data_IF_233112150235
#
_entry.id   IF_233112150235
#
_cell.length_a   1.000
_cell.length_b   1.000
_cell.length_c   1.000
_cell.angle_alpha   90.00
_cell.angle_beta   90.00
_cell.angle_gamma   90.00
#
_symmetry.space_group_name_H-M   'P 1'
#
loop_
_entity.id
_entity.type
_entity.pdbx_description
1 polymer ?
#
# COMPACT_ATOMS: atom_id res chain seq x y z
N UNK A 1 12.88 14.62 -88.16
CA UNK A 1 11.91 15.36 -87.32
C UNK A 1 11.56 15.08 -85.57
N UNK A 2 11.22 13.88 -85.60
CA UNK A 2 11.03 14.19 -83.91
C UNK A 2 11.61 14.69 -82.82
N UNK A 3 13.21 14.36 -83.09
CA UNK A 3 14.18 14.96 -82.18
C UNK A 3 14.41 16.40 -81.75
N UNK A 4 14.20 16.73 -83.23
CA UNK A 4 13.72 18.92 -84.03
C UNK A 4 12.31 18.99 -82.91
N UNK A 5 11.26 18.49 -82.96
CA UNK A 5 10.23 18.94 -82.28
C UNK A 5 10.13 19.28 -81.02
N UNK A 6 11.07 18.38 -80.27
CA UNK A 6 11.37 18.28 -78.82
C UNK A 6 11.51 19.51 -78.06
N UNK A 7 12.90 19.86 -79.07
CA UNK A 7 13.79 20.81 -78.48
C UNK A 7 13.37 22.31 -78.75
N UNK A 8 12.28 22.54 -79.30
CA UNK A 8 11.67 24.00 -80.05
C UNK A 8 11.45 24.88 -78.98
N UNK A 9 11.89 25.93 -78.97
CA UNK A 9 11.52 27.44 -78.45
C UNK A 9 10.77 28.17 -79.09
N UNK A 10 9.72 28.54 -79.06
CA UNK A 10 8.83 29.29 -79.59
C UNK A 10 7.69 30.45 -79.41
N UNK A 11 7.90 31.57 -79.93
CA UNK A 11 6.60 32.66 -79.26
C UNK A 11 5.60 32.51 -79.65
N UNK A 12 4.19 32.55 -79.10
CA UNK A 12 3.76 32.32 -79.22
C UNK A 12 2.81 33.61 -79.74
N UNK A 13 1.42 33.83 -80.30
CA UNK A 13 0.87 35.55 -80.99
C UNK A 13 0.95 35.97 -79.54
N UNK A 14 0.90 36.16 -78.44
CA UNK A 14 1.03 36.80 -76.91
C UNK A 14 2.20 37.08 -77.02
N UNK A 15 3.44 36.61 -77.79
CA UNK A 15 4.56 37.40 -77.22
C UNK A 15 5.69 36.39 -76.18
N UNK A 16 4.80 35.40 -75.73
CA UNK A 16 5.31 34.89 -74.50
C UNK A 16 6.52 33.52 -75.05
N UNK A 17 7.42 33.24 -74.76
CA UNK A 17 8.36 31.90 -75.23
C UNK A 17 7.71 30.50 -74.64
N UNK A 18 7.06 29.27 -75.64
CA UNK A 18 6.49 28.47 -75.68
C UNK A 18 7.83 27.15 -75.10
N UNK A 19 8.30 26.26 -74.36
CA UNK A 19 9.05 25.51 -74.89
C UNK A 19 8.61 24.00 -74.69
N UNK A 20 8.47 22.50 -74.88
CA UNK A 20 8.13 21.50 -74.49
C UNK A 20 9.01 20.97 -73.81
N UNK A 21 8.33 20.39 -72.69
CA UNK A 21 9.20 19.59 -71.63
C UNK A 21 9.98 18.39 -71.84
N UNK A 22 10.58 17.55 -70.99
CA UNK A 22 11.58 16.68 -71.85
C UNK A 22 10.59 15.48 -72.24
N UNK A 23 9.53 15.17 -71.94
CA UNK A 23 8.70 14.02 -72.30
C UNK A 23 7.73 14.75 -73.58
N UNK A 24 7.51 16.32 -73.90
CA UNK A 24 7.02 17.05 -75.55
C UNK A 24 5.72 17.32 -75.16
N UNK A 25 5.46 17.36 -73.28
CA UNK A 25 4.12 18.40 -73.34
C UNK A 25 4.49 19.89 -73.28
N UNK A 26 3.24 20.60 -73.57
CA UNK A 26 3.14 22.22 -73.25
C UNK A 26 3.34 22.50 -71.83
N UNK A 27 3.76 23.74 -71.36
CA UNK A 27 3.99 24.79 -70.37
C UNK A 27 2.38 24.58 -69.57
N UNK A 28 2.54 23.49 -68.76
CA UNK A 28 0.96 23.82 -67.74
C UNK A 28 0.55 25.02 -67.04
N UNK A 29 -0.91 26.07 -67.79
CA UNK A 29 -1.55 27.11 -67.32
C UNK A 29 -2.27 26.71 -67.29
N UNK A 30 -3.58 26.85 -65.90
CA UNK A 30 -4.86 26.94 -66.12
C UNK A 30 -5.22 28.28 -65.10
N UNK A 31 -6.69 28.31 -65.89
CA UNK A 31 -7.39 29.53 -65.21
C UNK A 31 -8.44 28.46 -63.54
N UNK A 32 -8.09 29.12 -62.63
CA UNK A 32 -9.12 28.83 -61.97
C UNK A 32 -10.37 29.74 -62.30
N UNK A 33 -11.58 28.99 -62.16
CA UNK A 33 -12.91 29.80 -61.93
C UNK A 33 -13.82 29.34 -60.98
N UNK A 34 -14.32 30.17 -61.34
CA UNK A 34 -15.46 30.19 -59.96
C UNK A 34 -17.16 30.13 -60.97
N UNK A 35 -18.03 29.80 -60.45
CA UNK A 35 -19.19 29.56 -61.38
C UNK A 35 -20.74 30.13 -60.40
N UNK A 36 -21.21 31.21 -60.38
CA UNK A 36 -21.66 31.89 -59.28
C UNK A 36 -23.40 31.46 -60.17
N UNK A 37 -24.23 30.46 -59.54
CA UNK A 37 -25.55 30.16 -60.04
C UNK A 37 -27.04 31.12 -59.76
N UNK A 38 -27.29 31.98 -60.16
CA UNK A 38 -28.56 32.65 -60.12
C UNK A 38 -30.02 32.44 -60.23
N UNK A 39 -30.94 32.57 -59.54
CA UNK A 39 -32.24 32.30 -59.74
C UNK A 39 -32.62 32.49 -61.16
N UNK A 40 -33.09 31.60 -61.67
CA UNK A 40 -33.39 31.44 -63.72
C UNK A 40 -32.25 31.19 -64.48
N UNK A 41 -31.23 30.42 -63.78
CA UNK A 41 -29.90 30.18 -64.72
C UNK A 41 -29.07 30.55 -65.15
N UNK A 42 -29.23 31.62 -64.75
CA UNK A 42 -28.56 32.80 -65.12
C UNK A 42 -26.87 31.81 -64.47
N UNK A 43 -25.66 31.91 -65.01
CA UNK A 43 -24.31 31.64 -64.57
C UNK A 43 -23.53 32.95 -64.57
N UNK A 44 -22.93 33.19 -63.34
CA UNK A 44 -21.63 34.02 -63.78
C UNK A 44 -20.57 33.61 -63.34
N UNK A 45 -19.20 33.60 -64.64
CA UNK A 45 -18.14 33.08 -64.09
C UNK A 45 -17.42 34.35 -63.66
N UNK A 46 -16.04 33.76 -62.56
CA UNK A 46 -15.31 35.01 -62.80
C UNK A 46 -13.75 34.08 -62.06
N UNK A 47 -12.59 34.52 -63.00
CA UNK A 47 -11.00 33.87 -62.62
C UNK A 47 -10.87 34.17 -61.31
N UNK A 48 -10.76 33.25 -60.76
CA UNK A 48 -10.01 33.60 -59.12
C UNK A 48 -8.98 33.31 -58.90
N UNK A 49 -8.04 32.49 -59.60
CA UNK A 49 -6.80 32.26 -59.41
C UNK A 49 -6.02 31.58 -60.93
N UNK A 50 -4.99 31.51 -60.68
CA UNK A 50 -3.96 30.63 -61.94
C UNK A 50 -3.43 29.32 -61.17
N UNK A 51 -2.89 28.07 -62.23
CA UNK A 51 -1.77 27.75 -62.23
C UNK A 51 -1.15 27.29 -63.08
N UNK A 52 0.06 27.74 -62.29
CA UNK A 52 1.48 28.00 -63.54
C UNK A 52 2.44 26.48 -63.15
N UNK A 53 2.49 25.50 -63.96
CA UNK A 53 3.75 24.31 -63.41
C UNK A 53 4.85 24.56 -64.58
N UNK A 54 6.50 24.98 -63.91
CA UNK A 54 7.49 24.80 -64.42
C UNK A 54 7.58 23.59 -63.77
N UNK A 55 9.11 23.04 -64.80
CA UNK A 55 9.79 21.62 -64.48
C UNK A 55 9.96 20.79 -62.93
N UNK A 56 10.23 22.42 -62.36
CA UNK A 56 10.47 22.28 -60.76
C UNK A 56 9.52 22.62 -59.82
N UNK A 57 8.68 23.32 -60.15
CA UNK A 57 7.73 23.77 -59.04
C UNK A 57 6.18 24.15 -59.55
N UNK A 58 5.48 23.77 -59.51
CA UNK A 58 4.03 24.31 -59.51
C UNK A 58 3.84 25.18 -58.99
N UNK A 59 3.32 26.75 -59.15
CA UNK A 59 2.94 27.76 -58.66
C UNK A 59 1.35 28.06 -58.49
N UNK A 60 0.49 27.98 -57.70
CA UNK A 60 -0.73 27.98 -57.53
C UNK A 60 -1.30 29.70 -56.72
N UNK A 61 -1.71 30.31 -57.53
CA UNK A 61 -1.96 31.53 -57.17
C UNK A 61 -3.77 31.97 -57.19
N UNK A 62 -4.09 32.14 -56.10
CA UNK A 62 -5.81 32.45 -56.14
C UNK A 62 -5.50 33.54 -55.40
N UNK A 63 -6.98 34.56 -55.84
CA UNK A 63 -6.72 35.88 -55.40
C UNK A 63 -7.68 35.98 -54.18
N UNK A 64 -6.66 36.42 -53.16
CA UNK A 64 -7.49 36.49 -51.71
C UNK A 64 -8.08 37.37 -51.53
N UNK A 65 -8.46 38.18 -52.50
CA UNK A 65 -9.44 39.43 -52.61
C UNK A 65 -10.84 39.06 -52.73
N UNK A 66 -10.73 38.08 -53.49
CA UNK A 66 -12.38 37.02 -54.46
C UNK A 66 -12.90 36.81 -53.42
N UNK A 67 -14.18 36.98 -53.35
CA UNK A 67 -14.96 36.46 -52.65
C UNK A 67 -15.44 34.94 -52.70
N UNK A 68 -14.47 34.22 -52.79
CA UNK A 68 -14.15 32.54 -53.38
C UNK A 68 -15.83 31.93 -52.64
N UNK A 69 -16.40 32.15 -51.86
CA UNK A 69 -17.47 31.79 -51.02
C UNK A 69 -18.89 32.14 -51.11
N UNK A 70 -18.62 32.99 -51.10
CA UNK A 70 -20.25 34.58 -50.97
C UNK A 70 -21.00 34.19 -52.15
N UNK A 71 -21.88 34.28 -52.67
CA UNK A 71 -23.05 34.91 -51.52
C UNK A 71 -23.39 33.77 -49.92
N UNK A 72 -23.53 32.21 -51.27
CA UNK A 72 -24.07 31.03 -49.54
C UNK A 72 -22.83 30.92 -48.47
N UNK A 73 -21.75 31.08 -48.67
CA UNK A 73 -21.09 30.85 -47.36
C UNK A 73 -20.37 31.98 -47.14
N UNK A 74 -20.12 32.13 -45.69
CA UNK A 74 -19.47 33.06 -45.11
C UNK A 74 -17.76 33.12 -44.90
N UNK A 75 -17.98 31.26 -45.12
CA UNK A 75 -16.67 31.11 -44.89
C UNK A 75 -16.36 29.92 -45.29
N UNK A 76 -14.94 29.31 -45.53
CA UNK A 76 -14.74 28.20 -46.24
C UNK A 76 -15.49 27.01 -46.04
N UNK A 77 -16.20 26.31 -46.45
CA UNK A 77 -16.79 25.08 -45.97
C UNK A 77 -15.47 24.26 -45.62
N UNK A 78 -16.16 23.49 -44.68
CA UNK A 78 -14.50 22.08 -44.35
C UNK A 78 -15.56 20.97 -44.63
N UNK A 79 -14.54 20.23 -46.05
CA UNK A 79 -14.97 18.78 -45.99
C UNK A 79 -14.63 17.74 -45.20
N UNK A 80 -14.93 17.39 -44.01
CA UNK A 80 -14.78 16.51 -42.95
C UNK A 80 -16.21 15.73 -42.96
N UNK A 81 -15.53 14.26 -42.36
CA UNK A 81 -16.56 13.23 -42.69
C UNK A 81 -17.06 13.21 -41.45
N UNK A 82 -16.13 13.80 -40.23
CA UNK A 82 -16.97 13.38 -38.57
C UNK A 82 -15.88 14.81 -37.96
N UNK A 83 -16.64 14.98 -37.08
CA UNK A 83 -15.97 16.36 -36.12
C UNK A 83 -14.55 16.19 -35.52
N UNK A 84 -13.48 16.73 -35.39
CA UNK A 84 -11.97 16.53 -34.77
C UNK A 84 -12.41 16.06 -33.07
N UNK A 85 -11.82 14.89 -32.75
CA UNK A 85 -11.82 14.65 -31.66
C UNK A 85 -11.52 15.53 -30.40
N UNK A 86 -11.98 15.37 -29.58
CA UNK A 86 -11.56 16.06 -28.37
C UNK A 86 -10.51 15.95 -27.42
N UNK A 87 -10.49 16.40 -26.87
CA UNK A 87 -8.59 16.13 -25.84
C UNK A 87 -9.64 15.05 -24.88
N UNK A 88 -8.62 14.37 -24.23
CA UNK A 88 -9.18 12.89 -23.91
C UNK A 88 -9.50 11.80 -24.12
N UNK A 89 -10.03 11.77 -25.80
CA UNK A 89 -9.97 10.73 -26.85
C UNK A 89 -8.90 10.37 -28.07
N UNK A 90 -9.03 9.66 -28.37
CA UNK A 90 -8.35 9.25 -29.62
C UNK A 90 -9.11 8.58 -31.08
N UNK A 91 -8.47 8.82 -32.35
CA UNK A 91 -9.11 8.15 -33.28
C UNK A 91 -9.22 6.91 -33.20
N UNK A 92 -10.17 6.33 -33.72
CA UNK A 92 -10.29 4.54 -33.94
C UNK A 92 -10.96 4.18 -35.31
N UNK A 93 -9.94 3.23 -36.32
CA UNK A 93 -10.38 3.02 -37.61
C UNK A 93 -11.95 3.04 -37.30
N UNK A 94 -12.59 2.83 -38.74
CA UNK A 94 -14.23 2.64 -38.97
C UNK A 94 -13.84 1.80 -40.09
N UNK A 95 -14.51 0.13 -39.60
CA UNK A 95 -13.85 -0.73 -40.95
C UNK A 95 -15.07 0.02 -41.97
N UNK A 96 -14.78 -0.60 -43.49
CA UNK A 96 -15.38 -0.11 -44.17
C UNK A 96 -15.73 0.87 -44.98
N UNK A 97 -14.77 1.72 -44.60
CA UNK A 97 -15.22 3.61 -44.67
C UNK A 97 -13.53 4.13 -45.02
N UNK A 98 -13.89 5.26 -46.00
CA UNK A 98 -12.57 5.86 -46.15
C UNK A 98 -11.70 6.37 -45.00
N UNK A 99 -10.17 6.39 -44.98
CA UNK A 99 -9.51 6.61 -43.97
C UNK A 99 -9.50 7.47 -43.06
N UNK A 100 -10.54 8.46 -43.68
CA UNK A 100 -10.69 10.09 -43.01
C UNK A 100 -11.89 10.15 -42.03
N UNK A 101 -12.81 9.55 -42.00
CA UNK A 101 -13.92 8.82 -41.03
C UNK A 101 -13.21 7.57 -40.07
N UNK A 102 -13.62 8.37 -38.62
CA UNK A 102 -12.92 7.25 -37.84
C UNK A 102 -13.86 7.62 -36.40
N UNK A 103 -14.14 6.57 -36.15
CA UNK A 103 -14.46 7.28 -34.21
C UNK A 103 -14.02 7.59 -33.42
N UNK A 104 -14.11 8.89 -32.30
CA UNK A 104 -13.94 9.07 -31.19
C UNK A 104 -14.16 8.27 -29.96
N UNK A 105 -13.18 7.34 -29.63
CA UNK A 105 -12.71 6.87 -28.61
C UNK A 105 -11.92 7.25 -27.26
N UNK A 106 -12.86 7.32 -26.15
CA UNK A 106 -11.95 7.81 -25.04
C UNK A 106 -10.73 7.25 -24.99
N UNK A 107 -9.75 7.57 -24.32
CA UNK A 107 -8.42 7.01 -23.58
C UNK A 107 -8.58 5.87 -22.41
N UNK A 108 -8.30 5.07 -22.56
CA UNK A 108 -8.43 4.20 -21.74
C UNK A 108 -7.16 4.60 -20.05
N UNK A 109 -7.94 3.98 -19.05
CA UNK A 109 -7.40 3.84 -17.57
C UNK A 109 -5.92 3.92 -17.87
N UNK A 110 -5.21 5.04 -17.59
CA UNK A 110 -4.09 5.07 -17.51
C UNK A 110 -3.20 5.35 -18.81
N UNK A 111 -4.05 6.01 -19.53
CA UNK A 111 -3.85 7.07 -20.93
C UNK A 111 -4.47 8.10 -20.75
N UNK A 112 -3.75 9.17 -21.46
CA UNK A 112 -4.19 10.79 -21.74
C UNK A 112 -4.10 11.04 -23.45
N UNK A 113 -5.03 12.30 -23.31
CA UNK A 113 -4.61 12.60 -24.70
C UNK A 113 -4.72 14.49 -24.50
N UNK A 114 -3.94 15.34 -24.93
CA UNK A 114 -4.03 16.72 -24.46
C UNK A 114 -4.59 17.33 -25.86
N UNK A 115 -3.98 16.89 -26.90
CA UNK A 115 -4.53 17.20 -28.12
C UNK A 115 -6.23 17.29 -28.93
N UNK A 116 -6.66 18.23 -29.57
CA UNK A 116 -7.31 17.60 -30.42
C UNK A 116 -7.35 16.88 -31.62
N UNK A 117 -8.02 15.72 -32.20
CA UNK A 117 -7.63 15.29 -32.92
C UNK A 117 -6.61 14.16 -33.14
N UNK A 118 -6.08 13.64 -31.91
CA UNK A 118 -5.22 12.73 -31.28
C UNK A 118 -5.34 11.52 -32.35
N UNK A 119 -3.99 10.90 -32.47
CA UNK A 119 -4.50 9.53 -33.28
C UNK A 119 -4.14 8.58 -32.32
N UNK A 120 -3.79 8.59 -31.53
CA UNK A 120 -3.45 7.48 -30.50
C UNK A 120 -3.27 8.27 -29.21
N UNK A 121 -3.71 7.72 -28.12
CA UNK A 121 -3.20 8.43 -26.62
C UNK A 121 -1.80 7.90 -26.29
N UNK A 122 -1.12 8.50 -25.04
CA UNK A 122 -0.31 8.76 -24.02
C UNK A 122 0.08 8.30 -23.06
N UNK A 123 0.38 6.98 -22.63
CA UNK A 123 0.28 6.57 -21.05
C UNK A 123 1.11 7.65 -20.15
N UNK A 124 0.70 7.60 -19.14
CA UNK A 124 0.90 8.26 -18.20
C UNK A 124 2.53 7.50 -17.12
N UNK A 125 3.50 8.56 -16.59
CA UNK A 125 4.11 7.88 -15.82
C UNK A 125 3.65 7.50 -14.75
N UNK A 126 4.56 6.25 -14.62
CA UNK A 126 4.20 4.93 -13.21
C UNK A 126 3.49 5.62 -12.02
N UNK A 127 4.23 7.09 -11.47
CA UNK A 127 4.00 7.83 -9.88
C UNK A 127 2.45 8.39 -10.46
N UNK A 128 2.09 8.44 -11.86
CA UNK A 128 0.83 9.36 -12.01
C UNK A 128 -0.78 8.48 -12.79
N UNK A 129 -1.63 9.37 -12.51
CA UNK A 129 -2.81 8.31 -13.10
C UNK A 129 -3.50 9.38 -14.10
N UNK A 130 -4.52 9.22 -15.10
CA UNK A 130 -5.13 9.76 -16.08
C UNK A 130 -6.23 10.57 -15.05
N UNK A 131 -6.32 11.69 -15.37
CA UNK A 131 -7.24 12.72 -14.57
C UNK A 131 -8.93 12.03 -15.10
N UNK A 132 -9.95 12.37 -14.72
CA UNK A 132 -11.34 11.92 -14.93
C UNK A 132 -11.65 12.02 -16.49
N UNK A 133 -11.20 13.77 -16.92
CA UNK A 133 -11.58 13.86 -18.82
C UNK A 133 -10.73 13.18 -19.37
N UNK A 134 -9.60 12.01 -18.97
CA UNK A 134 -7.87 11.82 -19.82
C UNK A 134 -7.39 12.50 -20.84
N UNK A 135 -7.43 14.07 -19.84
CA UNK A 135 -6.41 14.88 -20.98
C UNK A 135 -5.20 15.42 -20.28
N UNK A 136 -4.85 14.53 -18.92
CA UNK A 136 -3.58 14.94 -17.88
C UNK A 136 -3.32 13.86 -17.06
N UNK A 137 -2.50 13.59 -17.10
CA UNK A 137 -1.90 12.77 -15.91
C UNK A 137 -1.56 13.90 -14.87
N UNK A 138 -2.22 13.04 -13.31
CA UNK A 138 -2.13 13.80 -11.99
C UNK A 138 -1.35 12.62 -11.18
N UNK A 139 -0.87 13.19 -9.88
CA UNK A 139 -0.19 12.40 -8.99
C UNK A 139 -0.94 11.37 -8.39
N UNK A 140 -0.97 10.06 -8.29
CA UNK A 140 -1.54 9.02 -7.65
C UNK A 140 -1.88 9.81 -6.20
N UNK A 141 -2.53 9.43 -5.21
CA UNK A 141 -2.89 9.53 -4.01
C UNK A 141 -2.24 8.44 -3.38
N UNK A 142 -1.66 8.75 -2.55
CA UNK A 142 -1.43 7.62 -1.26
C UNK A 142 -1.90 7.22 -0.40
N UNK A 143 -1.86 6.07 -0.26
CA UNK A 143 -3.10 5.35 0.79
C UNK A 143 -2.15 4.36 1.79
N UNK A 144 -2.15 5.11 3.10
CA UNK A 144 -1.96 4.57 4.29
C UNK A 144 -2.43 4.77 5.34
N UNK A 145 -2.49 3.75 6.65
CA UNK A 145 -3.34 4.07 7.85
C UNK A 145 -2.97 5.10 8.40
N UNK A 146 -3.90 5.89 8.16
CA UNK A 146 -3.45 7.59 8.98
C UNK A 146 -4.35 7.45 10.24
N UNK A 147 -3.93 8.50 11.24
CA UNK A 147 -4.38 8.84 12.43
C UNK A 147 -5.64 9.61 11.99
N UNK A 148 -6.02 9.91 10.38
CA UNK A 148 -7.68 10.78 10.12
C UNK A 148 -8.39 9.71 10.26
N UNK A 149 -8.21 8.39 9.52
CA UNK A 149 -9.40 7.34 9.46
C UNK A 149 -9.51 6.80 10.11
N UNK A 150 -10.84 6.37 10.06
CA UNK A 150 -11.67 6.15 11.30
C UNK A 150 -11.03 4.36 12.17
N UNK A 151 -10.26 4.08 11.01
CA UNK A 151 -9.54 2.70 11.57
C UNK A 151 -8.14 2.78 12.38
N UNK A 152 -7.69 4.34 11.81
CA UNK A 152 -6.62 4.03 12.13
C UNK A 152 -6.76 4.97 13.90
N UNK A 153 -7.55 5.91 14.15
CA UNK A 153 -7.71 6.27 15.21
C UNK A 153 -8.51 6.00 15.95
N UNK A 154 -9.06 4.77 15.59
CA UNK A 154 -9.55 3.67 16.83
C UNK A 154 -8.75 2.91 17.61
N UNK A 155 -7.91 2.46 16.60
CA UNK A 155 -6.69 1.79 16.68
C UNK A 155 -5.61 1.99 17.66
N UNK A 156 -5.47 3.02 17.47
CA UNK A 156 -4.84 4.10 18.35
C UNK A 156 -5.23 4.49 19.53
N UNK A 157 -6.36 4.55 19.77
CA UNK A 157 -7.25 5.20 20.87
C UNK A 157 -6.99 3.70 22.11
N UNK A 158 -7.56 2.68 21.36
CA UNK A 158 -7.79 1.41 22.08
C UNK A 158 -6.16 0.92 22.36
N UNK A 159 -4.80 1.39 21.66
CA UNK A 159 -3.71 1.23 22.45
C UNK A 159 -3.68 1.84 23.23
N UNK A 160 -3.88 3.13 23.33
CA UNK A 160 -3.05 4.04 24.36
C UNK A 160 -4.30 3.45 26.10
N UNK A 161 -5.67 3.73 25.30
CA UNK A 161 -6.17 3.03 26.52
C UNK A 161 -5.47 2.17 27.10
N UNK A 162 -5.04 0.86 26.16
CA UNK A 162 -4.79 0.35 26.81
C UNK A 162 -3.42 -0.02 27.79
N UNK A 163 -2.39 0.96 27.02
CA UNK A 163 -0.88 1.29 27.85
C UNK A 163 -0.98 2.06 28.95
N UNK A 164 -2.72 2.83 29.05
CA UNK A 164 -3.11 3.42 30.36
C UNK A 164 -3.02 2.55 31.48
N UNK A 165 -4.27 1.98 30.66
CA UNK A 165 -4.70 0.68 32.13
C UNK A 165 -3.18 -0.32 32.99
N UNK A 166 -2.49 -0.92 31.63
CA UNK A 166 -1.21 -1.46 31.94
C UNK A 166 -0.79 -0.61 32.86
N UNK A 167 0.19 0.62 32.87
CA UNK A 167 0.38 1.48 33.78
C UNK A 167 -0.33 1.70 35.17
N UNK A 168 -0.94 1.61 34.96
CA UNK A 168 -2.07 1.35 36.26
C UNK A 168 -2.01 0.42 36.96
N UNK A 169 -2.30 -0.62 36.46
CA UNK A 169 -1.78 -1.92 37.18
C UNK A 169 0.00 -2.07 37.79
N UNK A 170 0.52 -1.37 36.87
CA UNK A 170 1.84 -1.62 37.14
C UNK A 170 2.21 -0.90 38.49
N UNK A 171 1.45 0.28 38.46
CA UNK A 171 1.36 1.62 40.12
C UNK A 171 0.73 0.66 41.03
N UNK A 172 -0.15 0.03 41.05
CA UNK A 172 -0.75 -0.96 41.97
C UNK A 172 0.23 -1.85 42.39
N UNK A 173 1.16 -2.59 41.42
CA UNK A 173 1.80 -3.48 41.64
C UNK A 173 3.06 -3.08 42.35
N UNK A 174 3.75 -2.03 42.37
CA UNK A 174 4.63 -1.14 43.09
C UNK A 174 4.61 -0.82 44.14
N UNK A 175 2.84 -0.32 44.45
CA UNK A 175 2.64 0.42 45.24
C UNK A 175 2.49 -0.85 46.77
N UNK A 176 1.93 -2.08 46.13
CA UNK A 176 1.26 -3.25 46.75
C UNK A 176 2.80 -4.23 46.88
N UNK A 177 3.97 -3.96 46.57
CA UNK A 177 5.51 -4.55 46.54
C UNK A 177 5.46 -5.60 47.40
N UNK A 178 5.26 -5.29 48.69
CA UNK A 178 5.71 -5.83 50.01
C UNK A 178 4.30 -6.52 50.15
N UNK A 179 3.38 -6.75 49.53
CA UNK A 179 2.25 -7.60 49.97
C UNK A 179 2.68 -9.14 49.67
N UNK A 180 2.05 -10.12 50.29
CA UNK A 180 2.66 -11.88 50.10
C UNK A 180 1.98 -11.98 48.78
N UNK A 181 0.68 -11.28 48.12
CA UNK A 181 0.42 -11.89 47.02
C UNK A 181 1.53 -11.48 45.42
N UNK A 182 2.06 -10.42 45.74
CA UNK A 182 3.01 -9.76 45.06
C UNK A 182 4.41 -10.38 44.91
N UNK A 183 5.28 -10.86 45.88
CA UNK A 183 6.16 -11.56 46.56
C UNK A 183 5.77 -12.83 46.44
N UNK A 184 4.47 -13.45 46.46
CA UNK A 184 4.70 -15.08 46.26
C UNK A 184 4.46 -15.39 44.65
N UNK A 185 4.61 -14.63 44.04
CA UNK A 185 4.21 -14.41 42.27
C UNK A 185 5.52 -14.11 41.37
N UNK A 186 6.59 -14.52 41.81
CA UNK A 186 7.88 -13.73 40.95
C UNK A 186 7.82 -12.71 40.20
N UNK A 187 8.00 -11.57 41.52
CA UNK A 187 7.58 -10.37 41.24
C UNK A 187 8.34 -9.88 39.61
N UNK A 188 9.84 -9.82 39.77
CA UNK A 188 10.34 -9.70 38.25
C UNK A 188 10.10 -9.54 37.33
N UNK A 189 9.60 -11.33 37.22
CA UNK A 189 8.88 -11.46 35.90
C UNK A 189 7.75 -10.72 35.57
N UNK A 190 6.73 -10.85 36.73
CA UNK A 190 5.11 -9.95 36.47
C UNK A 190 5.66 -8.58 36.00
N UNK A 191 6.88 -8.30 36.33
CA UNK A 191 6.94 -6.69 36.45
C UNK A 191 7.53 -6.66 34.87
N UNK A 192 8.54 -7.83 34.44
CA UNK A 192 8.74 -7.47 33.06
C UNK A 192 7.77 -7.66 32.39
N UNK A 193 6.91 -8.83 32.50
CA UNK A 193 5.70 -9.09 31.72
C UNK A 193 5.08 -7.47 31.62
N UNK A 194 4.62 -7.07 32.77
CA UNK A 194 3.86 -5.71 32.33
C UNK A 194 4.45 -4.06 31.79
N UNK A 195 5.89 -4.47 31.65
CA UNK A 195 6.56 -3.25 31.09
C UNK A 195 6.80 -3.86 29.43
N UNK A 196 7.00 -4.84 28.91
CA UNK A 196 6.76 -5.77 27.77
C UNK A 196 5.17 -5.60 27.38
N UNK A 197 4.45 -5.18 27.84
CA UNK A 197 2.87 -5.09 27.15
C UNK A 197 3.10 -3.99 27.10
N UNK A 198 2.97 -3.10 28.14
CA UNK A 198 2.78 -1.19 27.65
C UNK A 198 4.03 -1.16 26.27
N UNK A 199 4.90 -1.66 26.17
CA UNK A 199 5.89 -1.62 24.79
C UNK A 199 5.09 -2.04 23.81
N UNK A 200 4.60 -2.96 24.10
CA UNK A 200 3.63 -3.91 22.89
C UNK A 200 2.79 -2.92 22.23
N UNK A 201 1.72 -2.14 23.27
CA UNK A 201 0.66 -1.10 23.06
C UNK A 201 1.55 -0.08 22.66
N UNK A 202 2.52 0.73 22.99
CA UNK A 202 3.31 1.52 22.49
C UNK A 202 3.69 1.13 20.78
N UNK A 203 4.28 0.16 20.76
CA UNK A 203 4.54 -0.39 19.29
C UNK A 203 3.92 -0.47 18.24
N UNK A 204 2.77 -0.70 18.72
CA UNK A 204 1.10 -0.66 17.75
C UNK A 204 1.14 0.63 17.01
N UNK A 205 1.38 1.63 17.57
CA UNK A 205 1.37 3.38 16.79
C UNK A 205 2.68 3.36 16.15
N UNK A 206 3.92 2.92 16.16
CA UNK A 206 4.81 2.84 14.70
C UNK A 206 4.04 2.01 13.73
N UNK A 207 3.03 1.51 13.53
CA UNK A 207 2.21 0.86 12.49
C UNK A 207 1.61 1.89 12.15
N UNK A 208 1.34 3.37 12.69
CA UNK A 208 0.39 4.07 11.89
C UNK A 208 0.66 5.36 12.20
N UNK A 209 0.58 6.05 10.62
CA UNK A 209 1.12 7.15 10.17
C UNK A 209 1.71 6.94 8.85
N UNK A 210 2.42 8.47 8.23
CA UNK A 210 3.45 8.05 7.33
C UNK A 210 4.45 7.38 7.53
N UNK A 211 4.96 6.02 6.03
CA UNK A 211 5.51 4.95 6.67
C UNK A 211 6.93 6.12 6.72
N UNK A 212 8.24 5.91 7.08
CA UNK A 212 9.32 6.61 6.51
C UNK A 212 10.37 5.06 6.66
N UNK A 213 11.54 5.13 5.79
CA UNK A 213 12.31 4.21 5.79
C UNK A 213 12.76 3.80 7.14
N UNK A 214 13.10 4.65 8.16
CA UNK A 214 13.69 4.06 9.82
C UNK A 214 12.09 3.90 10.30
N UNK A 215 10.88 4.34 9.82
CA UNK A 215 9.90 3.42 10.67
C UNK A 215 9.80 2.16 10.13
N UNK A 216 9.80 1.85 9.09
CA UNK A 216 9.72 0.68 8.72
C UNK A 216 10.23 -0.16 9.09
N UNK A 217 11.87 -0.23 9.34
CA UNK A 217 12.63 -1.07 9.84
C UNK A 217 12.32 -1.22 11.12
N UNK A 218 12.09 -0.13 12.51
CA UNK A 218 11.89 -0.04 13.48
C UNK A 218 10.73 -0.34 14.04
N UNK A 219 9.31 -1.05 13.12
CA UNK A 219 8.50 -1.67 13.42
C UNK A 219 8.19 -2.87 13.80
N UNK A 220 8.88 -3.68 12.98
CA UNK A 220 8.92 -5.12 12.65
C UNK A 220 9.91 -5.88 13.77
N UNK A 221 11.20 -4.73 13.87
CA UNK A 221 11.85 -5.01 14.84
C UNK A 221 11.62 -5.07 16.28
N UNK A 222 10.63 -3.47 16.17
CA UNK A 222 10.41 -3.72 18.19
C UNK A 222 8.98 -4.65 18.54
N UNK A 223 8.41 -4.69 17.54
CA UNK A 223 7.11 -6.21 17.35
C UNK A 223 8.10 -6.97 17.75
N UNK A 224 8.74 -7.64 16.82
CA UNK A 224 9.72 -9.22 17.39
C UNK A 224 10.00 -9.21 18.40
N UNK A 225 11.04 -8.32 18.92
CA UNK A 225 11.90 -8.28 20.05
C UNK A 225 10.41 -8.18 21.63
N UNK A 226 9.58 -7.37 21.46
CA UNK A 226 8.74 -7.06 22.66
C UNK A 226 8.01 -8.25 22.60
N UNK A 227 7.49 -8.25 21.93
CA UNK A 227 6.35 -10.46 21.68
C UNK A 227 7.48 -10.97 22.50
N UNK A 228 8.60 -11.31 21.63
CA UNK A 228 9.48 -12.18 22.47
C UNK A 228 9.70 -12.23 23.80
N UNK A 229 10.09 -10.79 24.23
CA UNK A 229 9.79 -11.16 25.69
C UNK A 229 8.56 -11.04 27.05
N UNK A 230 7.92 -10.56 25.75
CA UNK A 230 6.60 -11.01 26.64
C UNK A 230 6.41 -12.21 26.73
N UNK A 231 5.99 -13.30 25.64
CA UNK A 231 5.93 -14.89 25.71
C UNK A 231 6.77 -15.21 26.20
N UNK A 232 8.31 -14.95 26.18
CA UNK A 232 9.02 -15.73 27.11
C UNK A 232 8.99 -15.64 28.84
N UNK A 233 8.42 -14.61 28.66
CA UNK A 233 8.54 -13.92 30.25
C UNK A 233 7.23 -14.84 31.16
N UNK A 234 6.35 -15.11 30.54
CA UNK A 234 5.30 -16.09 30.79
C UNK A 234 5.73 -17.83 29.94
N UNK A 235 5.92 -18.43 29.76
CA UNK A 235 6.77 -19.05 29.87
C UNK A 235 7.62 -19.31 30.83
N UNK A 236 8.54 -18.29 30.53
CA UNK A 236 9.68 -18.66 32.11
C UNK A 236 8.95 -18.92 33.42
N UNK A 237 7.83 -18.25 33.83
CA UNK A 237 6.72 -18.12 34.70
C UNK A 237 6.02 -19.41 34.90
N UNK A 238 5.78 -19.97 34.31
CA UNK A 238 5.18 -21.02 34.24
C UNK A 238 5.50 -22.48 34.59
N UNK A 239 7.02 -22.66 33.73
CA UNK A 239 8.12 -23.35 33.95
C UNK A 239 9.02 -23.37 35.59
N UNK A 240 8.64 -22.18 35.92
CA UNK A 240 9.01 -21.76 37.42
C UNK A 240 8.40 -22.46 38.68
N UNK A 241 6.97 -22.17 38.01
CA UNK A 241 6.12 -23.30 38.81
C UNK A 241 5.96 -24.69 39.08
N UNK A 242 6.32 -25.01 37.28
CA UNK A 242 6.86 -26.66 37.52
C UNK A 242 8.07 -27.21 37.69
N UNK A 243 8.46 -26.62 38.07
CA UNK A 243 10.09 -26.73 38.67
C UNK A 243 9.98 -26.69 40.10
N UNK A 244 9.04 -25.78 40.71
CA UNK A 244 9.07 -25.67 41.79
C UNK A 244 7.90 -26.58 42.95
N UNK A 245 7.03 -26.86 42.31
CA UNK A 245 6.05 -27.81 42.68
C UNK A 245 6.94 -29.60 42.38
N UNK A 246 7.63 -29.89 41.15
CA UNK A 246 8.66 -31.02 41.50
C UNK A 246 9.67 -30.90 42.18
N UNK A 247 10.35 -29.73 42.69
CA UNK A 247 11.32 -29.64 43.57
C UNK A 247 11.01 -30.39 44.70
N UNK A 248 9.58 -29.98 45.41
CA UNK A 248 9.22 -30.59 46.51
C UNK A 248 9.11 -32.09 46.45
N UNK A 249 9.14 -32.80 45.68
CA UNK A 249 9.06 -34.45 45.72
C UNK A 249 10.33 -35.09 46.35
N UNK A 250 10.09 -36.14 46.95
CA UNK A 250 11.49 -36.61 47.15
C UNK A 250 12.32 -37.23 46.40
N UNK A 251 13.66 -36.80 46.39
CA UNK A 251 14.44 -37.25 45.13
C UNK A 251 14.82 -36.61 44.02
N UNK A 252 14.30 -35.17 43.77
CA UNK A 252 13.94 -34.78 42.72
C UNK A 252 15.44 -33.96 42.91
N UNK A 253 16.15 -33.87 41.87
CA UNK A 253 17.77 -33.18 40.90
C UNK A 253 17.11 -31.94 40.60
N UNK A 254 15.85 -31.62 40.72
CA UNK A 254 15.71 -30.16 39.98
C UNK A 254 15.89 -29.11 41.42
N UNK A 255 15.99 -29.41 42.66
CA UNK A 255 16.16 -29.08 43.54
C UNK A 255 17.11 -27.49 43.34
N UNK A 256 18.41 -28.15 42.98
CA UNK A 256 19.54 -27.28 42.09
C UNK A 256 18.67 -25.71 41.38
N UNK A 257 17.36 -25.54 40.77
CA UNK A 257 17.16 -24.71 40.25
C UNK A 257 16.10 -23.99 39.80
N UNK A 258 15.82 -24.11 41.87
CA UNK A 258 14.55 -23.34 42.52
C UNK A 258 15.20 -21.87 42.34
N UNK A 259 15.55 -21.07 41.28
CA UNK A 259 15.49 -19.63 41.81
C UNK A 259 15.09 -18.73 40.52
N UNK A 260 14.59 -17.54 41.06
CA UNK A 260 14.53 -16.69 40.03
C UNK A 260 15.15 -16.34 38.65
N UNK A 261 16.31 -16.41 39.17
CA UNK A 261 17.67 -16.17 38.43
C UNK A 261 17.57 -16.41 37.12
N UNK A 262 17.25 -17.82 37.03
CA UNK A 262 17.42 -18.90 36.08
C UNK A 262 16.21 -18.73 34.87
N UNK A 263 15.10 -18.37 35.66
CA UNK A 263 14.12 -17.45 34.72
C UNK A 263 14.37 -16.47 34.02
N UNK A 264 15.23 -15.54 34.20
CA UNK A 264 15.37 -14.33 33.85
C UNK A 264 16.68 -14.28 32.78
N UNK A 265 17.63 -15.59 33.36
CA UNK A 265 18.47 -15.79 32.65
C UNK A 265 17.79 -16.17 30.73
N UNK A 266 16.56 -17.53 31.30
CA UNK A 266 16.18 -17.81 30.25
C UNK A 266 15.42 -16.97 28.98
N UNK A 267 14.42 -15.92 29.68
CA UNK A 267 14.18 -14.82 29.09
C UNK A 267 15.21 -14.18 28.10
N UNK A 268 16.24 -13.54 28.91
CA UNK A 268 17.20 -13.17 28.04
C UNK A 268 17.65 -13.86 26.85
N UNK A 269 18.11 -15.18 27.00
CA UNK A 269 18.57 -16.34 26.29
C UNK A 269 17.29 -16.36 24.85
N UNK A 270 16.19 -16.51 25.26
CA UNK A 270 15.15 -16.13 23.83
C UNK A 270 14.88 -15.07 23.14
N UNK A 271 15.08 -13.65 24.06
CA UNK A 271 15.55 -12.63 23.30
C UNK A 271 16.31 -12.36 22.68
N UNK A 272 17.55 -13.17 23.02
CA UNK A 272 19.17 -12.63 22.23
C UNK A 272 18.83 -13.58 21.07
N UNK A 273 18.12 -15.08 20.49
CA UNK A 273 17.97 -15.58 19.75
C UNK A 273 16.93 -14.60 18.70
N UNK A 274 15.85 -14.08 19.26
CA UNK A 274 15.09 -13.20 18.26
C UNK A 274 15.59 -11.63 17.59
N UNK A 275 16.97 -11.08 18.85
CA UNK A 275 17.57 -10.14 18.69
C UNK A 275 18.30 -10.62 16.99
N UNK A 276 19.33 -11.28 17.48
CA UNK A 276 19.85 -12.25 16.64
C UNK A 276 19.68 -11.96 14.68
N UNK A 277 18.21 -12.71 14.85
CA UNK A 277 17.32 -13.20 13.73
C UNK A 277 16.80 -11.52 13.21
N UNK A 278 16.80 -10.85 13.82
CA UNK A 278 16.47 -9.10 13.57
C UNK A 278 17.50 -8.58 13.37
N UNK A 279 18.76 -8.91 13.61
CA UNK A 279 19.66 -7.65 13.56
C UNK A 279 20.37 -8.48 12.16
N UNK A 280 20.04 -10.28 11.19
CA UNK A 280 20.59 -10.85 10.37
C UNK A 280 19.89 -9.97 9.78
N UNK A 281 18.28 -10.28 9.28
CA UNK A 281 17.26 -9.79 8.74
C UNK A 281 17.65 -8.28 8.32
N UNK A 282 17.57 -7.39 9.24
CA UNK A 282 18.09 -5.75 9.03
C UNK A 282 18.91 -5.79 8.25
N UNK A 283 20.26 -6.53 8.68
CA UNK A 283 22.02 -6.02 7.61
C UNK A 283 21.50 -6.95 6.07
N UNK A 284 20.59 -7.89 5.84
CA UNK A 284 21.01 -8.79 4.96
C UNK A 284 19.57 -8.13 3.42
N UNK A 285 18.63 -8.42 4.48
CA UNK A 285 17.34 -7.89 3.42
C UNK A 285 16.33 -6.48 4.33
N UNK A 286 16.68 -5.33 4.57
CA UNK A 286 16.38 -4.21 5.36
C UNK A 286 14.65 -4.26 4.77
N UNK A 287 14.08 -4.05 5.66
CA UNK A 287 12.53 -3.66 5.34
C UNK A 287 12.83 -1.95 4.89
N UNK A 288 11.97 -2.10 3.97
CA UNK A 288 12.43 -1.04 2.73
C UNK A 288 10.82 -0.65 2.35
N UNK A 289 10.76 1.22 2.45
CA UNK A 289 9.48 1.44 1.63
C UNK A 289 8.94 1.30 0.22
N UNK A 290 8.35 0.49 -0.25
CA UNK A 290 8.31 0.18 -1.44
C UNK A 290 6.16 1.10 -1.25
N UNK A 291 6.46 1.68 -2.53
CA UNK A 291 5.05 2.03 -3.26
C UNK A 291 4.54 1.32 -4.26
N UNK A 292 3.79 0.20 -3.64
CA UNK A 292 2.86 -0.48 -4.40
C UNK A 292 1.89 0.19 -5.68
N UNK A 293 2.35 0.72 -6.75
CA UNK A 293 1.83 1.14 -8.19
C UNK A 293 0.61 0.40 -8.78
N UNK A 294 0.81 -1.04 -8.18
CA UNK A 294 0.08 -1.92 -9.66
C UNK A 294 -1.22 -2.49 -8.72
N UNK A 295 -1.51 -2.85 -7.53
CA UNK A 295 -1.98 -3.41 -6.68
C UNK A 295 -3.39 -2.63 -7.41
N UNK A 296 -4.03 -1.18 -6.84
CA UNK A 296 -4.99 -0.27 -6.93
C UNK A 296 -4.65 0.34 -8.05
N UNK A 297 -5.71 1.11 -9.06
CA UNK A 297 -5.62 1.76 -10.52
C UNK A 297 -5.45 3.20 -10.24
N UNK A 298 -6.38 3.50 -8.98
CA UNK A 298 -6.45 4.65 -8.32
C UNK A 298 -5.48 5.28 -7.28
N UNK A 299 -4.90 4.13 -6.12
CA UNK A 299 -4.19 4.96 -5.19
C UNK A 299 -2.65 4.57 -5.31
N UNK A 300 -1.64 5.10 -4.73
CA UNK A 300 -0.59 4.32 -4.47
C UNK A 300 -0.41 4.06 -3.08
N UNK A 301 -0.20 2.57 -3.12
CA UNK A 301 -0.58 1.87 -1.86
C UNK A 301 1.45 2.26 -1.09
N UNK A 302 0.86 2.83 -0.04
CA UNK A 302 2.51 3.17 0.35
C UNK A 302 2.85 2.36 1.56
N UNK A 303 3.15 1.10 1.67
CA UNK A 303 3.57 0.03 2.26
C UNK A 303 4.98 0.02 2.64
N UNK A 304 5.56 -0.66 4.23
CA UNK A 304 6.76 -1.36 4.30
C UNK A 304 6.63 -2.41 3.94
N UNK A 305 7.68 -2.77 2.90
CA UNK A 305 8.01 -3.61 2.30
C UNK A 305 8.89 -4.88 3.12
N UNK A 306 8.98 -5.93 3.73
CA UNK A 306 9.69 -6.75 4.95
C UNK A 306 11.09 -6.94 4.10
N UNK A 307 10.86 -6.68 3.23
CA UNK A 307 12.44 -7.06 2.40
C UNK A 307 12.74 -8.64 2.33
N UNK A 308 12.35 -9.29 3.22
CA UNK A 308 12.21 -11.27 3.07
C UNK A 308 11.30 -11.46 3.75
N UNK A 309 10.39 -12.23 3.34
CA UNK A 309 9.05 -12.73 4.03
C UNK A 309 9.68 -13.72 4.74
N UNK A 310 11.04 -14.78 4.75
CA UNK A 310 11.59 -15.88 5.28
C UNK A 310 11.77 -15.73 6.53
N UNK A 311 12.36 -13.98 6.95
CA UNK A 311 12.87 -13.70 7.66
C UNK A 311 12.00 -13.24 8.58
N UNK A 312 10.37 -12.41 7.98
CA UNK A 312 9.41 -12.02 8.73
C UNK A 312 8.71 -13.76 9.46
N UNK A 313 8.11 -14.69 8.88
CA UNK A 313 7.57 -15.73 8.68
C UNK A 313 8.94 -16.69 10.07
N UNK A 314 10.09 -16.27 9.67
CA UNK A 314 10.91 -16.80 10.90
C UNK A 314 10.33 -16.24 12.14
N UNK A 315 10.67 -15.03 12.21
CA UNK A 315 9.96 -14.46 13.56
C UNK A 315 8.60 -14.96 13.86
N UNK A 316 8.11 -14.74 13.46
CA UNK A 316 6.76 -15.06 13.56
C UNK A 316 6.16 -16.24 14.20
N UNK A 317 7.30 -17.46 13.41
CA UNK A 317 7.35 -18.86 13.65
C UNK A 317 7.71 -18.84 15.16
N UNK A 318 9.10 -18.33 15.31
CA UNK A 318 9.86 -18.04 17.07
C UNK A 318 8.88 -17.51 17.59
N UNK A 319 8.04 -16.57 18.14
CA UNK A 319 6.80 -16.38 18.59
C UNK A 319 5.87 -17.43 18.92
N UNK A 320 5.51 -17.83 17.69
CA UNK A 320 4.53 -18.81 17.48
C UNK A 320 5.11 -20.09 18.44
N UNK A 321 5.93 -21.03 18.37
CA UNK A 321 6.79 -21.56 18.94
C UNK A 321 6.93 -21.34 20.21
N UNK A 322 7.37 -20.35 20.55
CA UNK A 322 7.09 -19.69 22.01
C UNK A 322 6.06 -20.13 22.98
N UNK A 323 5.17 -19.72 22.43
CA UNK A 323 3.47 -19.53 22.82
C UNK A 323 3.00 -21.03 22.72
N UNK A 324 3.47 -21.64 21.86
CA UNK A 324 2.80 -23.17 21.83
C UNK A 324 3.27 -23.82 22.55
N UNK A 325 4.90 -23.90 23.30
CA UNK A 325 5.51 -24.11 24.54
C UNK A 325 4.96 -23.61 25.82
N UNK A 326 4.87 -22.65 25.93
CA UNK A 326 3.98 -21.71 26.97
C UNK A 326 2.65 -22.26 27.21
N UNK A 327 1.42 -22.73 26.16
CA UNK A 327 0.72 -22.85 26.13
C UNK A 327 0.89 -24.50 26.84
N UNK A 328 1.55 -25.21 26.23
CA UNK A 328 2.06 -26.99 26.72
C UNK A 328 1.96 -26.98 28.24
N UNK A 329 3.14 -26.08 28.54
CA UNK A 329 3.59 -25.63 29.92
C UNK A 329 2.71 -25.04 31.26
N UNK A 330 1.82 -24.33 30.75
CA UNK A 330 0.32 -24.10 31.30
C UNK A 330 -0.76 -24.99 31.61
N UNK A 331 -0.72 -25.39 30.33
CA UNK A 331 -1.81 -26.77 30.38
C UNK A 331 -1.28 -28.03 31.19
N UNK A 332 -0.30 -28.10 31.11
CA UNK A 332 0.60 -29.60 32.40
C UNK A 332 0.34 -28.58 33.37
N UNK A 333 0.55 -27.65 33.77
CA UNK A 333 0.57 -26.96 35.25
C UNK A 333 -0.77 -26.52 35.59
N UNK A 334 -1.75 -26.70 34.82
CA UNK A 334 -3.43 -26.43 35.35
C UNK A 334 -4.00 -27.47 36.31
N UNK A 335 -3.12 -28.32 36.72
CA UNK A 335 -4.00 -29.28 37.47
C UNK A 335 -2.57 -29.23 39.26
N UNK A 336 -1.80 -28.78 39.07
CA UNK A 336 -0.97 -27.94 40.08
C UNK A 336 -2.05 -27.32 41.11
N UNK A 337 -1.77 -27.24 42.83
CA UNK A 337 -2.94 -26.88 43.39
C UNK A 337 -1.78 -25.37 43.36
N UNK A 338 -2.30 -24.80 42.72
CA UNK A 338 -1.63 -23.19 42.73
C UNK A 338 -2.35 -22.92 43.03
N UNK A 339 -1.56 -21.06 43.45
CA UNK A 339 -2.27 -19.85 45.03
C UNK A 339 -3.23 -19.34 43.16
N UNK A 340 -4.97 -19.42 43.85
CA UNK A 340 -5.83 -18.85 42.91
C UNK A 340 -6.12 -18.94 41.44
N UNK A 341 -5.98 -20.20 41.10
CA UNK A 341 -6.30 -21.04 40.35
C UNK A 341 -5.68 -19.99 38.89
N UNK A 342 -4.16 -19.80 39.45
CA UNK A 342 -3.03 -18.95 38.42
C UNK A 342 -2.76 -19.53 37.32
N UNK A 343 -2.65 -20.79 36.92
CA UNK A 343 -2.10 -21.66 36.12
C UNK A 343 -3.16 -21.53 34.89
N UNK A 344 -4.76 -21.79 35.27
CA UNK A 344 -5.85 -22.04 34.58
C UNK A 344 -5.90 -20.65 33.76
N UNK A 345 -5.77 -19.70 34.41
CA UNK A 345 -5.99 -18.14 34.15
C UNK A 345 -4.84 -17.52 32.86
N UNK A 346 -3.42 -18.52 33.13
CA UNK A 346 -2.29 -18.73 32.16
C UNK A 346 -2.72 -19.49 30.95
N UNK A 347 -3.02 -20.35 31.07
CA UNK A 347 -3.87 -21.56 30.06
C UNK A 347 -4.59 -20.70 28.81
N UNK A 348 -5.23 -19.93 29.93
CA UNK A 348 -7.05 -19.33 28.88
C UNK A 348 -6.20 -18.02 28.21
N UNK A 349 -5.30 -17.36 28.67
CA UNK A 349 -4.47 -16.72 28.25
C UNK A 349 -3.96 -16.87 26.70
N UNK A 350 -2.63 -17.97 27.16
CA UNK A 350 -1.72 -18.71 26.07
C UNK A 350 -2.82 -19.43 24.66
N UNK A 351 -3.67 -19.60 25.43
CA UNK A 351 -5.03 -20.57 24.01
C UNK A 351 -5.58 -19.45 22.87
N UNK A 352 -5.87 -18.32 24.01
CA UNK A 352 -6.42 -17.04 22.86
C UNK A 352 -5.55 -16.56 21.66
N UNK A 353 -4.31 -16.60 22.83
CA UNK A 353 -2.79 -15.92 22.00
C UNK A 353 -2.73 -17.03 21.01
N UNK A 354 -2.34 -18.03 20.39
CA UNK A 354 -2.13 -18.91 19.69
C UNK A 354 -3.71 -19.10 18.84
N UNK A 355 -4.43 -18.84 19.45
CA UNK A 355 -5.66 -18.68 18.22
C UNK A 355 -5.22 -17.41 17.66
N UNK A 356 -5.15 -16.24 17.62
CA UNK A 356 -4.85 -14.84 17.36
C UNK A 356 -3.38 -15.52 16.15
N UNK A 357 -2.91 -16.01 16.82
CA UNK A 357 -1.68 -16.07 15.70
C UNK A 357 -2.09 -17.25 14.83
N UNK A 358 -2.77 -18.07 14.94
CA UNK A 358 -2.91 -19.05 14.14
C UNK A 358 -4.29 -18.28 12.93
N UNK A 359 -5.01 -17.18 13.38
CA UNK A 359 -5.68 -16.98 12.62
C UNK A 359 -5.16 -15.38 11.58
N UNK A 360 -3.40 -14.69 12.43
CA UNK A 360 -2.69 -14.03 11.80
C UNK A 360 -2.47 -14.44 10.40
N UNK A 361 -2.10 -15.80 10.13
CA UNK A 361 -1.26 -15.60 8.82
C UNK A 361 -2.02 -15.58 7.76
N UNK A 362 -3.21 -16.63 7.85
CA UNK A 362 -4.27 -16.43 6.64
C UNK A 362 -4.77 -14.92 6.56
N UNK A 363 -5.41 -13.75 7.47
CA UNK A 363 -5.82 -12.91 7.43
C UNK A 363 -4.71 -11.93 6.83
N UNK A 364 -3.58 -12.01 7.54
CA UNK A 364 -2.78 -11.09 7.19
C UNK A 364 -2.06 -11.47 4.92
N UNK A 365 -2.12 -12.89 4.77
CA UNK A 365 -2.30 -13.18 3.26
C UNK A 365 -3.09 -12.77 2.76
N UNK A 366 -4.29 -12.70 3.31
CA UNK A 366 -5.37 -12.20 2.53
C UNK A 366 -5.81 -10.52 2.56
N UNK A 367 -5.55 -9.85 3.44
CA UNK A 367 -5.35 -8.10 3.22
C UNK A 367 -4.47 -7.57 2.49
N UNK A 368 -4.42 -6.56 1.88
CA UNK A 368 -3.91 -6.02 1.59
C UNK A 368 -3.76 -3.82 1.81
N UNK A 369 -2.42 -3.61 1.25
CA UNK A 369 -2.79 -2.53 2.01
C UNK A 369 -2.89 -1.90 3.34
N UNK A 370 -3.69 -1.19 3.46
CA UNK A 370 -3.95 -0.25 5.18
C UNK A 370 -4.67 -1.50 5.59
N UNK A 371 -5.17 -2.16 5.20
CA UNK A 371 -6.04 -3.42 6.34
C UNK A 371 -4.85 -4.34 6.81
N UNK A 372 -4.36 -5.03 5.58
CA UNK A 372 -2.86 -5.55 6.04
C UNK A 372 -2.06 -5.09 7.50
N UNK A 373 -2.00 -3.65 7.61
CA UNK A 373 -1.17 -3.16 8.76
C UNK A 373 -2.59 -3.16 10.00
N UNK A 374 -3.43 -3.00 9.41
CA UNK A 374 -4.43 -3.19 10.72
C UNK A 374 -4.98 -4.47 11.15
N UNK A 375 -4.58 -5.71 9.98
CA UNK A 375 -4.67 -6.58 11.01
C UNK A 375 -3.45 -7.08 11.79
N UNK A 376 -1.90 -6.61 11.58
CA UNK A 376 -0.85 -7.16 12.09
C UNK A 376 -1.21 -6.25 13.96
N UNK A 377 -1.60 -4.19 13.66
CA UNK A 377 -2.33 -4.42 15.00
C UNK A 377 -3.52 -4.79 15.77
N UNK A 378 -4.34 -5.21 15.31
CA UNK A 378 -5.49 -5.73 15.55
C UNK A 378 -4.70 -7.06 16.26
N UNK A 379 -4.19 -8.03 15.72
CA UNK A 379 -3.34 -9.14 16.13
C UNK A 379 -2.34 -9.11 17.81
N UNK A 380 -1.92 -7.58 17.68
CA UNK A 380 -0.70 -7.14 18.63
C UNK A 380 -1.88 -6.82 19.75
N UNK A 381 -2.36 -6.06 19.46
CA UNK A 381 -3.69 -4.94 20.72
C UNK A 381 -4.56 -6.43 21.49
N UNK A 382 -4.80 -7.39 20.60
CA UNK A 382 -5.60 -8.58 21.08
C UNK A 382 -5.41 -9.70 21.46
N UNK A 383 -3.92 -10.01 21.54
CA UNK A 383 -3.04 -10.81 22.00
C UNK A 383 -2.44 -10.07 23.10
N UNK A 384 -1.81 -9.09 23.53
CA UNK A 384 -1.82 -8.27 24.59
C UNK A 384 -2.68 -8.28 25.27
N UNK A 385 -3.95 -7.49 24.94
CA UNK A 385 -5.04 -7.34 25.69
C UNK A 385 -5.03 -8.48 26.57
N UNK A 386 -5.02 -9.93 25.85
CA UNK A 386 -5.69 -11.14 26.39
C UNK A 386 -4.78 -11.54 27.71
N UNK A 387 -3.07 -11.30 27.46
CA UNK A 387 -2.23 -11.59 28.92
C UNK A 387 -2.91 -10.40 29.98
N UNK A 388 -2.83 -9.53 29.50
CA UNK A 388 -2.90 -8.49 30.44
C UNK A 388 -4.25 -8.61 31.26
N UNK A 389 -5.43 -9.05 30.62
CA UNK A 389 -6.98 -9.11 31.02
C UNK A 389 -6.79 -10.29 31.89
N UNK A 390 -5.98 -11.85 31.36
CA UNK A 390 -6.48 -13.11 31.91
C UNK A 390 -5.29 -13.23 33.08
N UNK A 391 -4.08 -12.57 33.00
CA UNK A 391 -2.95 -12.82 34.10
C UNK A 391 -3.35 -11.98 35.14
N UNK A 392 -3.80 -10.99 34.40
CA UNK A 392 -3.28 -9.74 35.76
C UNK A 392 -4.74 -9.49 36.27
N UNK A 393 -5.99 -9.44 35.61
CA UNK A 393 -7.07 -9.08 35.75
C UNK A 393 -8.11 -9.44 37.18
N UNK A 394 -7.62 -11.19 37.57
CA UNK A 394 -7.94 -11.78 38.39
C UNK A 394 -7.69 -11.43 39.61
N UNK A 395 -6.29 -10.97 39.37
CA UNK A 395 -5.42 -10.52 40.81
C UNK A 395 -5.61 -9.08 40.98
N UNK A 396 -5.54 -8.41 40.57
CA UNK A 396 -6.37 -6.91 40.26
C UNK A 396 -7.44 -7.26 41.23
N UNK A 397 -8.98 -7.88 40.40
CA UNK A 397 -9.80 -8.32 41.43
C UNK A 397 -9.88 -8.45 43.02
N UNK A 398 -8.67 -9.47 43.20
CA UNK A 398 -8.69 -9.56 44.57
C UNK A 398 -7.97 -8.49 45.77
N UNK A 399 -6.88 -7.88 44.95
CA UNK A 399 -6.32 -6.53 45.52
C UNK A 399 -7.06 -6.12 45.97
N UNK A 400 -8.35 -5.36 45.55
CA UNK A 400 -9.10 -4.00 45.49
C UNK A 400 -10.39 -4.86 46.26
N UNK A 401 -11.61 -5.91 45.70
CA UNK A 401 -12.61 -6.47 46.69
C UNK A 401 -11.86 -7.96 47.55
N UNK A 402 -11.02 -8.03 47.44
CA UNK A 402 -10.87 -9.24 48.74
C UNK A 402 -9.51 -8.75 49.79
N UNK A 403 -10.17 -7.76 50.39
CA UNK A 403 -8.58 -7.37 51.49
C UNK A 403 -8.58 -8.22 52.31
N UNK A 404 -9.44 -9.41 53.17
CA UNK A 404 -9.06 -10.41 53.55
C UNK A 404 -7.79 -11.51 53.48
N UNK A 405 -8.02 -11.88 52.18
CA UNK A 405 -7.00 -12.84 51.38
C UNK A 405 -5.29 -11.78 51.10
N UNK A 406 -5.45 -10.63 51.80
CA UNK A 406 -3.94 -9.80 51.88
C UNK A 406 -3.38 -10.18 53.04
N UNK A 407 -3.69 -10.96 54.03
CA UNK A 407 -3.55 -11.08 55.67
C UNK A 407 -2.61 -12.50 55.87
N UNK A 408 -1.22 -12.18 56.03
CA UNK A 408 -0.60 -13.25 56.31
C UNK A 408 -1.35 -14.42 56.96
N UNK A 409 -2.11 -14.74 57.95
CA UNK A 409 -2.91 -15.43 58.98
C UNK A 409 -3.76 -16.63 57.59
N UNK A 410 -4.01 -16.14 56.56
CA UNK A 410 -4.98 -16.50 56.17
C UNK A 410 -4.05 -17.83 54.90
N UNK A 411 -3.00 -17.07 54.39
CA UNK A 411 -2.19 -17.53 53.61
C UNK A 411 -1.13 -19.25 53.79
N UNK A 412 -1.42 -19.08 54.73
CA UNK A 412 -0.80 -20.15 56.13
C UNK A 412 -1.58 -21.29 56.24
N UNK A 413 -2.96 -20.86 55.95
CA UNK A 413 -3.98 -21.98 56.72
C UNK A 413 -4.86 -22.94 55.06
N UNK A 414 -3.73 -22.37 54.31
CA UNK A 414 -4.03 -22.97 52.87
C UNK A 414 -2.87 -23.77 51.95
N UNK A 415 -2.09 -24.22 53.00
CA UNK A 415 -1.09 -24.92 52.61
C UNK A 415 -0.90 -26.24 53.58
#
# INVERSE_FOLDING_TARGET
LNKFVRNVTFNTFTGEPHSFNKYGDPPVHFDIIKWLLFPRHHIVTTKVGTVNESDDKTQLYINSSADLWGPYFKMIPQSLCNEPCNPGYRKSKREEVPSCCYHCIQCVNGEMSNTSDAPKCFKCSEYQMSNIRRTGCISKTMNYLSYKDALGASLASIALVLFLTTSAVQGIFVKYWETPIVRANNQNLSCLLLISLKLCFLCSLLFIGHPTQISCCLRQVTFGIVFTISVSSVLAKTLTVIIAFNATKPGSKLTKYVGTQLSILFVIMCTLGTTGISTVWVASYPPFLEADMFSEMETIILLCNEGSVTFFFCIIGYIGTLALLSFIAAFLAKDFPDRFNEAKNITFSMLGFCSVCGAFVPAYLSSKGSRMVAVEIFAILSSSAGLLGCIFGPKCYIIFFRHEQNTRATVVLKL
#
